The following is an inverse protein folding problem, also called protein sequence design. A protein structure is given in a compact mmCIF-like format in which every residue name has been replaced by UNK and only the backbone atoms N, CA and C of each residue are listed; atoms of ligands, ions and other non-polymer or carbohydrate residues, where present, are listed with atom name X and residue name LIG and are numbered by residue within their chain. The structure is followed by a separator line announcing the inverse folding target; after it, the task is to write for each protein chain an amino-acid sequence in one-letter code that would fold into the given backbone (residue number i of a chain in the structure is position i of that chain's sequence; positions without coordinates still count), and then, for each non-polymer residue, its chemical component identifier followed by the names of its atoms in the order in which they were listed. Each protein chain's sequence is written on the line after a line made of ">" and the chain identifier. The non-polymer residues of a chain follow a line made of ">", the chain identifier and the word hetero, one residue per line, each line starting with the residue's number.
data_IF_604110726814
#
_entry.id   IF_604110726814
#
_cell.length_a   1.000
_cell.length_b   1.000
_cell.length_c   1.000
_cell.angle_alpha   90.00
_cell.angle_beta   90.00
_cell.angle_gamma   90.00
#
_symmetry.space_group_name_H-M   'P 1'
#
loop_
_entity.id
_entity.type
_entity.pdbx_description
1 polymer ?
#
# COMPACT_ATOMS: atom_id res chain seq x y z
N UNK A 1 -24.26 -18.38 33.31
CA UNK A 1 -23.03 -17.36 33.20
C UNK A 1 -22.05 -17.71 32.48
N UNK A 2 -21.18 -19.34 32.55
CA UNK A 2 -20.13 -18.94 31.87
C UNK A 2 -20.46 -18.76 30.11
N UNK A 3 -20.78 -19.61 29.43
CA UNK A 3 -21.71 -19.44 28.54
C UNK A 3 -21.61 -18.09 27.80
N UNK A 4 -22.01 -16.96 28.70
CA UNK A 4 -22.74 -15.50 28.35
C UNK A 4 -21.26 -14.83 28.88
N UNK A 5 -20.39 -15.15 29.62
CA UNK A 5 -19.47 -14.68 29.64
C UNK A 5 -17.94 -14.72 28.67
N UNK A 6 -18.18 -16.08 27.59
CA UNK A 6 -17.60 -16.58 27.10
C UNK A 6 -17.93 -16.15 25.86
N UNK A 7 -19.47 -15.88 25.15
CA UNK A 7 -19.91 -14.90 23.98
C UNK A 7 -19.07 -13.93 23.80
N UNK A 8 -19.19 -12.54 25.07
CA UNK A 8 -19.38 -11.58 25.21
C UNK A 8 -18.01 -11.51 25.00
N UNK A 9 -16.76 -11.99 25.75
CA UNK A 9 -15.02 -12.36 25.22
C UNK A 9 -14.88 -12.75 23.96
N UNK A 10 -15.42 -13.59 23.47
CA UNK A 10 -15.05 -14.20 22.28
C UNK A 10 -15.33 -13.03 21.08
N UNK A 11 -16.53 -12.14 21.37
CA UNK A 11 -17.01 -10.99 20.62
C UNK A 11 -16.08 -9.48 21.08
N UNK A 12 -15.73 -9.88 22.09
CA UNK A 12 -14.88 -8.66 22.04
C UNK A 12 -13.27 -8.87 21.71
N UNK A 13 -12.97 -10.14 21.95
CA UNK A 13 -11.45 -10.67 21.09
C UNK A 13 -11.86 -10.54 19.43
N UNK A 14 -12.50 -10.57 19.06
CA UNK A 14 -13.57 -10.43 17.64
C UNK A 14 -13.17 -9.13 17.35
N UNK A 15 -13.86 -8.36 17.72
CA UNK A 15 -13.76 -6.77 17.85
C UNK A 15 -12.72 -6.00 17.70
N UNK A 16 -11.74 -6.53 19.21
CA UNK A 16 -10.53 -6.24 19.02
C UNK A 16 -9.06 -6.26 17.61
N UNK A 17 -9.63 -7.94 17.35
CA UNK A 17 -8.44 -7.93 16.39
C UNK A 17 -9.26 -7.26 14.44
N UNK A 18 -10.46 -7.51 14.98
CA UNK A 18 -11.12 -6.45 13.64
C UNK A 18 -10.48 -5.18 13.77
N UNK A 19 -10.43 -4.08 14.76
CA UNK A 19 -10.14 -3.14 14.94
C UNK A 19 -8.52 -2.84 14.65
N UNK A 20 -7.61 -3.70 14.99
CA UNK A 20 -6.67 -3.98 15.02
C UNK A 20 -5.92 -4.26 13.70
N UNK A 21 -6.67 -5.16 12.45
CA UNK A 21 -6.64 -4.81 10.97
C UNK A 21 -7.12 -3.79 10.55
N UNK A 22 -8.00 -2.96 11.16
CA UNK A 22 -8.18 -1.69 9.95
C UNK A 22 -6.86 -0.41 10.46
N UNK A 23 -5.85 -0.76 11.17
CA UNK A 23 -4.50 -0.10 11.23
C UNK A 23 -4.81 0.93 12.45
N UNK A 24 -5.30 1.14 13.43
CA UNK A 24 -5.71 1.44 15.09
C UNK A 24 -4.62 2.44 15.23
N UNK A 25 -3.21 1.77 14.60
CA UNK A 25 -2.06 2.54 15.23
C UNK A 25 -1.46 3.37 14.16
N UNK A 26 -2.29 3.55 12.84
CA UNK A 26 -2.14 4.67 11.56
C UNK A 26 -2.13 5.92 12.14
N UNK A 27 -0.87 6.59 12.15
CA UNK A 27 -1.32 8.05 11.90
C UNK A 27 -0.76 8.59 10.80
N UNK A 28 -1.46 9.60 10.18
CA UNK A 28 -1.39 10.31 8.61
C UNK A 28 -1.07 11.32 9.04
N UNK A 29 -0.16 12.02 8.55
CA UNK A 29 0.59 13.04 8.78
C UNK A 29 0.32 13.90 6.82
N UNK A 30 -0.09 14.85 6.91
CA UNK A 30 -0.16 15.62 5.69
C UNK A 30 -0.08 17.41 6.13
N UNK A 31 0.86 18.18 5.30
CA UNK A 31 1.59 19.51 5.86
C UNK A 31 0.95 19.93 4.31
N UNK A 32 0.49 21.05 4.12
CA UNK A 32 0.03 22.07 2.95
C UNK A 32 2.05 22.68 2.65
N UNK A 33 2.07 22.25 1.97
CA UNK A 33 3.71 23.42 1.41
C UNK A 33 3.29 24.54 0.81
N UNK A 34 3.80 25.28 1.77
CA UNK A 34 3.74 27.11 1.66
C UNK A 34 5.01 27.34 1.05
N UNK A 35 4.70 28.10 -0.18
CA UNK A 35 5.93 28.37 -1.13
C UNK A 35 7.08 29.00 -0.95
N UNK A 36 7.50 28.87 0.23
CA UNK A 36 8.94 29.02 0.44
C UNK A 36 9.50 28.04 1.33
N UNK A 37 8.81 26.59 1.56
CA UNK A 37 9.16 25.86 2.62
C UNK A 37 8.73 24.52 1.54
N UNK A 38 9.36 23.56 1.46
CA UNK A 38 9.48 21.95 1.10
C UNK A 38 10.01 21.57 1.99
N UNK A 39 9.32 20.26 3.09
CA UNK A 39 10.01 19.52 3.40
C UNK A 39 10.68 18.27 2.48
N UNK A 40 11.62 18.09 2.40
CA UNK A 40 12.09 16.94 1.79
C UNK A 40 11.92 15.48 2.49
N UNK A 41 11.80 14.42 1.11
CA UNK A 41 11.15 12.97 2.03
C UNK A 41 12.26 12.58 2.54
N UNK A 42 13.98 13.37 2.64
CA UNK A 42 14.75 12.84 3.38
C UNK A 42 15.21 13.38 4.54
N UNK A 43 13.90 14.51 5.29
CA UNK A 43 14.07 15.27 6.00
C UNK A 43 13.09 14.69 7.00
N UNK A 44 11.96 14.20 6.29
CA UNK A 44 10.82 12.83 6.87
C UNK A 44 11.43 11.63 7.67
N UNK A 45 12.70 10.88 6.59
CA UNK A 45 13.31 9.69 7.04
C UNK A 45 14.77 10.06 8.22
N UNK A 46 15.11 11.52 8.40
CA UNK A 46 15.83 11.95 9.16
C UNK A 46 14.83 11.83 10.22
N UNK A 47 13.88 12.41 10.78
CA UNK A 47 12.58 12.70 11.68
C UNK A 47 12.66 11.37 12.21
N UNK A 48 12.25 10.54 11.17
CA UNK A 48 11.98 8.74 11.91
C UNK A 48 13.09 8.18 12.43
N UNK A 49 13.91 8.14 11.96
CA UNK A 49 14.97 7.82 12.14
C UNK A 49 15.43 7.79 13.97
N UNK A 50 15.67 9.46 13.99
CA UNK A 50 15.18 10.53 15.25
C UNK A 50 14.36 10.15 16.48
N UNK A 51 13.13 9.45 15.34
CA UNK A 51 12.01 9.17 16.51
C UNK A 51 11.46 7.26 16.34
N UNK A 52 12.62 6.59 16.22
CA UNK A 52 12.44 5.41 16.14
C UNK A 52 12.00 4.44 17.12
N UNK A 53 11.86 5.22 18.38
CA UNK A 53 11.32 4.52 19.70
C UNK A 53 9.96 4.75 20.04
N UNK A 54 9.67 5.61 18.96
CA UNK A 54 7.74 6.13 18.92
C UNK A 54 7.52 5.52 17.18
N UNK A 55 7.80 5.30 16.41
CA UNK A 55 7.03 4.63 15.46
C UNK A 55 8.09 3.31 15.41
N UNK A 56 6.99 2.64 14.68
CA UNK A 56 7.64 1.88 13.77
C UNK A 56 7.88 1.14 12.36
N UNK A 57 6.97 1.79 11.44
CA UNK A 57 7.14 1.91 10.00
C UNK A 57 6.42 3.57 9.81
N UNK A 58 7.43 3.71 8.29
CA UNK A 58 7.20 5.23 7.85
C UNK A 58 7.00 4.85 6.53
N UNK A 59 5.80 5.54 5.80
CA UNK A 59 6.02 5.41 3.91
C UNK A 59 5.39 6.98 3.65
N UNK A 60 5.87 7.68 2.84
CA UNK A 60 5.49 8.19 2.07
C UNK A 60 4.48 8.08 0.92
N UNK A 61 3.12 8.66 0.47
CA UNK A 61 2.01 8.26 0.11
C UNK A 61 1.93 9.18 -0.45
N UNK A 62 2.04 8.49 -2.21
CA UNK A 62 1.84 9.60 -3.46
C UNK A 62 0.83 8.62 -3.97
N UNK A 63 -1.03 9.40 -4.06
CA UNK A 63 -1.80 8.96 -4.54
C UNK A 63 -1.34 9.06 -6.56
N UNK A 64 -1.81 8.49 -7.46
CA UNK A 64 -1.63 9.04 -8.66
C UNK A 64 -3.07 8.30 -9.64
N UNK A 65 -3.70 9.31 -10.23
CA UNK A 65 -4.71 9.14 -11.07
C UNK A 65 -4.34 8.48 -12.46
N UNK A 66 -4.77 7.09 -12.58
CA UNK A 66 -3.83 6.25 -14.14
C UNK A 66 -4.79 5.24 -14.43
N UNK A 67 -4.95 5.62 -15.68
CA UNK A 67 -5.69 3.84 -16.02
C UNK A 67 -4.70 2.69 -16.03
N UNK A 68 -4.91 1.84 -15.40
CA UNK A 68 -3.78 0.33 -15.22
C UNK A 68 -4.18 -0.71 -16.55
N UNK A 69 -3.57 -0.94 -17.39
CA UNK A 69 -3.77 -1.72 -18.62
C UNK A 69 -2.36 -2.54 -18.53
N UNK A 70 -3.33 -3.98 -19.43
CA UNK A 70 -2.63 -4.96 -19.86
C UNK A 70 -2.99 -5.64 -20.99
N UNK A 71 -2.14 -4.92 -22.04
CA UNK A 71 -2.68 -5.39 -23.34
C UNK A 71 -4.06 -4.31 -23.86
N UNK A 72 -5.17 -5.40 -23.90
CA UNK A 72 -6.22 -4.50 -24.50
C UNK A 72 -6.94 -4.17 -23.44
N UNK A 73 -6.94 -4.61 -22.25
CA UNK A 73 -7.30 -4.81 -20.48
C UNK A 73 -7.03 -3.27 -20.15
N UNK A 74 -8.13 -2.68 -19.10
CA UNK A 74 -8.42 -1.44 -18.81
C UNK A 74 -8.86 -1.63 -17.78
N UNK A 75 -8.57 -0.97 -16.57
CA UNK A 75 -9.14 -0.79 -15.09
C UNK A 75 -8.84 0.67 -14.95
N UNK A 76 -9.97 1.32 -15.01
CA UNK A 76 -10.09 2.56 -14.40
C UNK A 76 -10.22 2.93 -12.90
N UNK A 77 -10.97 2.03 -12.37
CA UNK A 77 -11.03 2.53 -10.80
C UNK A 77 -9.94 2.17 -10.11
N UNK A 78 -8.71 1.46 -10.05
CA UNK A 78 -7.46 0.91 -9.34
C UNK A 78 -6.93 1.70 -9.12
N UNK A 79 -6.67 1.63 -7.68
CA UNK A 79 -6.24 2.68 -6.92
C UNK A 79 -4.86 2.32 -6.74
N UNK A 80 -4.14 3.25 -7.83
CA UNK A 80 -2.56 3.80 -8.22
C UNK A 80 -1.91 4.55 -7.15
N UNK A 81 -1.11 4.02 -6.34
CA UNK A 81 -0.11 4.98 -5.40
C UNK A 81 1.31 4.54 -5.15
N UNK A 82 2.15 5.96 -5.06
CA UNK A 82 3.90 5.28 -4.57
C UNK A 82 3.64 5.36 -3.37
N UNK A 83 4.91 4.25 -2.68
CA UNK A 83 4.80 4.24 -1.33
C UNK A 83 6.30 3.38 -0.93
N UNK A 84 6.79 3.21 0.35
CA UNK A 84 7.86 2.34 0.38
C UNK A 84 7.99 0.97 0.53
N UNK A 85 8.80 0.34 0.90
CA UNK A 85 9.00 -1.12 1.27
C UNK A 85 7.88 -1.11 2.37
N UNK A 86 7.66 -0.10 3.64
CA UNK A 86 7.58 -0.31 4.85
C UNK A 86 5.90 -0.27 4.49
N UNK A 87 5.29 0.20 3.66
CA UNK A 87 3.94 0.30 3.36
C UNK A 87 3.39 -0.92 3.95
N UNK A 88 3.67 -2.18 2.98
CA UNK A 88 2.96 -3.21 3.27
C UNK A 88 3.02 -3.73 5.07
N UNK A 89 4.31 -3.85 5.56
CA UNK A 89 4.01 -3.72 6.90
C UNK A 89 2.40 -3.27 7.68
N UNK A 90 2.58 -1.80 7.39
CA UNK A 90 1.33 -0.43 7.17
C UNK A 90 0.02 -1.07 7.63
N UNK A 91 0.21 -2.34 6.48
CA UNK A 91 -1.00 -2.44 5.84
C UNK A 91 -1.28 -3.50 6.88
N UNK A 92 -0.88 -4.44 7.34
CA UNK A 92 -0.29 -5.78 7.63
C UNK A 92 -0.81 -6.84 6.95
N UNK A 93 -0.46 -6.09 5.98
CA UNK A 93 -0.60 -7.08 4.27
C UNK A 93 0.55 -8.08 4.19
N UNK A 94 0.24 -9.45 3.62
CA UNK A 94 1.35 -10.28 3.27
C UNK A 94 1.31 -10.43 1.62
N UNK A 95 2.89 -11.03 1.03
CA UNK A 95 2.71 -11.03 0.41
C UNK A 95 2.69 -12.73 -0.48
N UNK A 96 1.37 -12.80 -1.08
CA UNK A 96 1.15 -14.24 -1.92
C UNK A 96 2.15 -15.29 -2.88
N UNK A 97 2.56 -14.38 -3.65
CA UNK A 97 3.02 -14.24 -4.54
C UNK A 97 4.52 -13.61 -4.93
N UNK A 98 5.69 -13.72 -5.19
CA UNK A 98 6.69 -12.60 -5.42
C UNK A 98 7.97 -11.59 -4.33
N UNK A 99 7.83 -10.92 -4.63
CA UNK A 99 8.27 -10.16 -3.54
C UNK A 99 7.82 -8.46 -3.29
N UNK A 100 7.62 -8.42 -1.92
CA UNK A 100 7.90 -6.64 -1.43
C UNK A 100 8.51 -5.60 -2.12
N UNK A 101 7.71 -4.40 -2.39
CA UNK A 101 9.05 -2.62 -2.84
C UNK A 101 10.10 -3.63 -1.86
N UNK A 102 11.34 -3.10 -2.57
CA UNK A 102 11.98 -2.93 -1.40
C UNK A 102 12.70 -1.76 -1.96
N UNK A 103 13.69 -1.16 -0.80
CA UNK A 103 14.72 0.23 -0.88
C UNK A 103 15.39 0.29 -2.03
N UNK A 104 16.07 -0.45 -2.68
CA UNK A 104 16.76 -0.54 -3.62
C UNK A 104 15.90 -0.24 -5.13
N UNK A 105 14.69 -0.46 -4.92
CA UNK A 105 13.81 -0.07 -6.11
C UNK A 105 13.37 1.62 -5.70
N UNK A 106 13.33 2.60 -5.07
CA UNK A 106 12.94 3.00 -4.77
C UNK A 106 14.36 4.35 -4.91
N UNK A 107 15.54 3.93 -4.37
CA UNK A 107 16.94 4.26 -4.55
C UNK A 107 16.97 4.80 -6.14
N UNK A 108 16.92 3.30 -6.66
CA UNK A 108 17.42 2.97 -8.86
C UNK A 108 15.57 3.56 -9.31
N UNK A 109 15.21 3.94 -9.07
CA UNK A 109 13.69 4.25 -9.24
C UNK A 109 13.27 3.42 -10.49
N UNK A 110 13.19 1.82 -9.48
CA UNK A 110 12.85 0.72 -10.52
C UNK A 110 11.04 1.02 -11.51
N UNK A 111 11.11 0.72 -12.60
CA UNK A 111 9.35 0.52 -12.89
C UNK A 111 8.87 -1.20 -12.76
N UNK A 112 9.12 -0.85 -11.11
CA UNK A 112 8.14 -2.31 -10.31
C UNK A 112 7.13 -1.83 -9.95
N UNK A 113 6.27 -3.16 -9.61
CA UNK A 113 4.92 -2.87 -8.88
C UNK A 113 4.58 -4.36 -7.97
N UNK A 114 3.92 -3.75 -6.97
CA UNK A 114 3.37 -4.82 -6.40
C UNK A 114 1.90 -4.64 -6.52
N UNK A 115 1.06 -5.64 -6.81
CA UNK A 115 -0.54 -5.54 -7.17
C UNK A 115 -1.44 -6.19 -6.13
N UNK A 116 -2.72 -5.52 -5.60
CA UNK A 116 -3.48 -6.60 -5.19
C UNK A 116 -4.29 -8.15 -6.24
N UNK A 117 -5.03 -8.70 -5.38
CA UNK A 117 -5.43 -9.97 -5.49
C UNK A 117 -5.97 -9.56 -6.47
N UNK A 118 -7.03 -8.77 -7.00
CA UNK A 118 -8.29 -8.66 -7.69
C UNK A 118 -7.86 -8.06 -9.14
N UNK A 119 -6.38 -7.43 -9.20
CA UNK A 119 -5.95 -6.99 -10.20
C UNK A 119 -5.24 -8.18 -11.21
N UNK A 120 -4.73 -8.88 -9.82
CA UNK A 120 -3.53 -10.58 -10.55
C UNK A 120 -5.16 -11.07 -11.75
N UNK A 121 -6.19 -11.10 -10.91
CA UNK A 121 -7.17 -11.96 -11.32
C UNK A 121 -7.85 -11.84 -12.48
N UNK A 122 -7.91 -10.37 -12.45
CA UNK A 122 -9.04 -9.86 -13.69
C UNK A 122 -7.96 -9.78 -14.78
N UNK A 123 -6.74 -9.18 -15.02
CA UNK A 123 -5.57 -8.74 -16.02
C UNK A 123 -4.97 -10.00 -16.37
N UNK A 124 -4.20 -11.18 -15.28
CA UNK A 124 -3.47 -12.09 -15.61
C UNK A 124 -4.00 -13.81 -15.36
N UNK A 125 -5.43 -13.92 -14.64
CA UNK A 125 -5.86 -14.97 -14.77
C UNK A 125 -5.27 -15.42 -13.45
N UNK A 126 -5.00 -14.98 -12.02
CA UNK A 126 -4.09 -15.20 -11.26
C UNK A 126 -3.22 -14.63 -10.79
N UNK A 127 -2.95 -14.83 -9.24
CA UNK A 127 -1.60 -14.30 -8.58
C UNK A 127 -0.25 -14.87 -9.56
N UNK A 128 -0.18 -16.21 -9.23
CA UNK A 128 0.80 -16.49 -9.93
C UNK A 128 1.25 -16.46 -11.66
N UNK A 129 0.25 -16.25 -11.87
CA UNK A 129 0.62 -15.65 -14.02
C UNK A 129 1.15 -14.31 -13.84
N UNK A 130 0.63 -13.31 -12.63
CA UNK A 130 0.82 -11.96 -12.98
C UNK A 130 2.46 -12.08 -12.41
N UNK A 131 3.35 -12.14 -11.72
CA UNK A 131 4.56 -12.18 -11.15
C UNK A 131 5.20 -12.29 -12.46
N UNK A 132 6.39 -11.39 -12.75
CA UNK A 132 6.99 -11.45 -13.92
C UNK A 132 6.64 -10.70 -14.80
N UNK A 133 5.11 -10.52 -15.24
CA UNK A 133 4.53 -10.19 -15.89
C UNK A 133 4.71 -8.67 -15.91
N UNK A 134 4.18 -7.73 -17.05
CA UNK A 134 4.26 -6.37 -17.39
C UNK A 134 2.82 -5.26 -17.13
N UNK A 135 2.28 -4.60 -16.63
CA UNK A 135 1.76 -3.67 -16.13
C UNK A 135 2.15 -1.98 -16.64
N UNK A 136 1.32 -1.64 -17.47
CA UNK A 136 0.79 -0.41 -18.32
C UNK A 136 0.39 0.63 -17.09
N UNK A 137 0.88 1.57 -16.80
CA UNK A 137 0.50 3.05 -15.84
C UNK A 137 1.06 4.12 -16.74
N UNK A 138 0.05 4.60 -17.12
CA UNK A 138 0.18 6.09 -18.22
C UNK A 138 1.05 5.66 -19.21
N UNK A 139 1.01 5.05 -20.00
CA UNK A 139 2.23 4.51 -20.77
C UNK A 139 3.21 3.64 -20.25
N UNK A 140 3.84 3.74 -19.33
CA UNK A 140 5.14 3.37 -18.91
C UNK A 140 4.72 1.65 -18.48
N UNK A 141 5.71 0.32 -18.79
CA UNK A 141 5.61 -0.47 -18.29
C UNK A 141 6.05 -0.55 -17.02
N UNK A 142 5.55 -1.66 -16.26
CA UNK A 142 5.87 -1.50 -14.77
C UNK A 142 5.91 -3.25 -14.36
N UNK A 143 6.95 -3.81 -13.97
CA UNK A 143 7.11 -5.31 -13.70
C UNK A 143 6.58 -5.74 -12.77
N UNK A 144 5.44 -7.02 -12.67
CA UNK A 144 5.11 -7.20 -11.23
C UNK A 144 5.96 -7.71 -10.76
N UNK A 145 6.60 -7.71 -9.44
CA UNK A 145 7.31 -8.24 -8.39
C UNK A 145 6.56 -9.38 -7.53
N UNK A 146 5.41 -8.69 -6.94
CA UNK A 146 4.72 -9.76 -6.49
C UNK A 146 3.10 -9.33 -6.40
N UNK A 147 2.52 -10.27 -5.62
CA UNK A 147 1.00 -10.02 -5.27
C UNK A 147 0.76 -10.20 -4.04
N UNK A 148 -0.17 -9.37 -3.36
CA UNK A 148 -0.38 -8.95 -2.26
C UNK A 148 -1.93 -10.23 -1.66
N UNK A 149 -1.54 -10.85 -1.05
CA UNK A 149 -2.76 -11.65 -0.31
C UNK A 149 -3.91 -11.17 -0.74
N UNK A 150 -5.12 -12.24 -0.89
CA UNK A 150 -6.45 -11.39 -0.96
C UNK A 150 -7.14 -10.86 0.79
N UNK A 151 -7.87 -10.15 0.20
CA UNK A 151 -7.79 -9.22 1.81
C UNK A 151 -9.60 -9.31 1.70
N UNK A 152 -10.54 -9.58 0.66
CA UNK A 152 -11.81 -9.51 0.91
C UNK A 152 -11.99 -10.83 0.84
N UNK A 153 -12.67 -10.93 1.42
CA UNK A 153 -13.47 -12.89 2.20
C UNK A 153 -14.44 -12.98 1.29
N UNK A 154 -14.93 -12.07 0.94
CA UNK A 154 -15.96 -12.31 0.13
C UNK A 154 -16.21 -12.51 -1.38
N UNK A 155 -16.67 -13.82 -1.99
CA UNK A 155 -16.45 -13.75 -3.16
C UNK A 155 -17.61 -12.76 -3.91
N UNK A 156 -19.00 -12.14 -3.04
CA UNK A 156 -19.85 -10.91 -3.46
C UNK A 156 -19.26 -9.73 -3.75
N UNK A 157 -18.26 -9.14 -2.62
CA UNK A 157 -17.20 -8.27 -2.90
C UNK A 157 -16.18 -7.97 -3.35
N UNK A 158 -15.80 -9.13 -4.13
CA UNK A 158 -14.30 -8.99 -4.85
C UNK A 158 -14.55 -8.85 -6.20
N UNK A 159 -14.84 -7.40 -6.75
CA UNK A 159 -15.76 -6.65 -7.72
C UNK A 159 -14.40 -5.18 -7.45
N UNK A 160 -14.43 -4.56 -8.58
CA UNK A 160 -13.55 -3.27 -9.27
C UNK A 160 -14.15 -2.23 -7.99
N UNK A 161 -13.11 -1.75 -7.69
CA UNK A 161 -12.58 -0.79 -6.89
C UNK A 161 -13.22 -1.51 -5.39
N UNK A 162 -12.68 -3.06 -5.36
CA UNK A 162 -12.36 -3.79 -4.02
C UNK A 162 -10.95 -3.41 -2.79
N UNK A 163 -10.78 -3.83 -2.23
CA UNK A 163 -9.78 -3.54 -1.20
C UNK A 163 -8.54 -4.32 -2.07
N UNK A 164 -8.75 -5.17 -2.67
CA UNK A 164 -7.75 -5.63 -3.60
C UNK A 164 -7.50 -5.38 -4.74
N UNK A 165 -8.15 -4.14 -5.10
CA UNK A 165 -7.87 -3.56 -6.88
C UNK A 165 -7.15 -2.43 -6.68
N UNK A 166 -5.93 -2.39 -5.99
CA UNK A 166 -4.68 -1.38 -6.22
C UNK A 166 -3.45 -2.02 -7.09
N UNK A 167 -2.67 -0.96 -7.42
CA UNK A 167 -1.21 -1.11 -7.68
C UNK A 167 -0.25 -0.10 -6.82
N UNK A 168 0.46 -1.04 -6.04
CA UNK A 168 1.35 0.22 -5.55
C UNK A 168 2.92 0.03 -6.49
N UNK A 169 3.68 1.11 -6.46
CA UNK A 169 4.75 1.01 -6.82
C UNK A 169 5.75 2.19 -6.38
N UNK A 170 7.16 2.30 -6.49
CA UNK A 170 8.02 3.10 -6.11
C UNK A 170 7.46 4.46 -5.65
N UNK A 171 7.80 4.71 -4.41
CA UNK A 171 7.20 6.47 -4.81
C UNK A 171 7.43 7.48 -5.29
N UNK A 172 9.50 7.43 -5.70
CA UNK A 172 10.14 8.11 -5.71
C UNK A 172 9.62 7.87 -7.98
N UNK A 173 8.78 6.76 -8.57
CA UNK A 173 8.25 6.92 -9.39
C UNK A 173 6.75 7.46 -9.25
N UNK A 174 6.19 7.38 -8.08
CA UNK A 174 5.12 7.83 -8.40
C UNK A 174 5.17 9.21 -8.16
N UNK A 175 5.69 10.13 -7.49
CA UNK A 175 6.01 11.61 -7.42
C UNK A 175 6.45 12.16 -9.12
N UNK A 176 7.33 11.00 -9.64
CA UNK A 176 7.30 11.87 -11.03
C UNK A 176 6.23 11.72 -12.12
N UNK A 177 5.21 10.69 -11.50
CA UNK A 177 3.70 10.45 -12.59
C UNK A 177 3.17 11.73 -12.15
N UNK A 178 2.74 11.98 -11.15
CA UNK A 178 1.86 12.65 -10.58
C UNK A 178 2.30 14.24 -10.84
N UNK A 179 3.29 14.53 -11.66
CA UNK A 179 3.68 15.97 -11.93
C UNK A 179 3.82 16.53 -10.54
N UNK A 180 3.82 16.24 -9.90
CA UNK A 180 4.04 17.14 -8.23
C UNK A 180 5.64 16.34 -8.18
N UNK A 181 6.63 17.96 -7.43
CA UNK A 181 7.63 17.36 -7.10
C UNK A 181 7.52 17.57 -5.07
N UNK A 182 6.26 17.43 -4.74
CA UNK A 182 6.26 17.58 -3.17
C UNK A 182 5.58 16.25 -3.08
N UNK A 183 5.90 15.39 -2.02
CA UNK A 183 5.20 14.99 -1.53
C UNK A 183 5.19 15.41 0.48
N UNK A 184 3.52 15.40 0.22
CA UNK A 184 2.72 15.80 1.05
C UNK A 184 1.94 15.37 2.46
N UNK A 185 2.20 13.48 1.96
CA UNK A 185 1.44 13.14 2.94
C UNK A 185 2.34 11.34 3.15
N UNK A 186 2.47 11.71 4.81
CA UNK A 186 3.09 10.55 5.15
C UNK A 186 2.04 9.24 6.09
N UNK A 187 2.59 8.17 6.36
CA UNK A 187 1.52 7.52 6.89
C UNK A 187 2.52 6.51 7.71
N UNK A 188 2.74 6.86 9.30
CA UNK A 188 3.07 6.08 10.07
C UNK A 188 2.51 4.92 10.95
N UNK A 189 3.06 4.25 11.77
CA UNK A 189 2.44 3.14 12.52
C UNK A 189 3.63 3.17 13.80
N UNK A 190 2.77 3.74 14.79
CA UNK A 190 3.15 3.77 16.18
C UNK A 190 3.59 2.61 16.55
N UNK A 191 4.60 2.96 17.58
CA UNK A 191 5.02 1.32 17.94
C UNK A 191 3.73 1.27 20.07
N UNK A 192 3.76 0.09 19.85
CA UNK A 192 2.84 0.27 21.54
C UNK A 192 3.59 0.54 22.82
N UNK A 193 3.66 1.45 23.31
CA UNK A 193 3.85 2.18 24.42
C UNK A 193 2.71 1.44 25.97
N UNK A 194 3.11 0.19 26.21
CA UNK A 194 3.07 -0.67 27.00
C UNK A 194 3.59 0.18 28.39
#
# INVERSE_FOLDING_TARGET
>A
VIILVSIVNGYMSYMVESFSSMGVNQITVQYKAVASRSIDVDEFYEFYEEHSDLYENMSPNVSVSVTVKHDSDAMDSTSVGGYSEDYLAIKDYEIEYGRNLQYSDMEARRKVAVIGAYVAEELYGGSQNAVGETVKLNGDSYTIVGVVERQTESSSEFDDGCMDDFVWIPYSRAVKMARNAVINNYIFTSRDIN
#
